data_IF_344487271581
#
_entry.id   IF_344487271581
#
_cell.length_a   1.000
_cell.length_b   1.000
_cell.length_c   1.000
_cell.angle_alpha   90.00
_cell.angle_beta   90.00
_cell.angle_gamma   90.00
#
_symmetry.space_group_name_H-M   'P 1'
#
loop_
_entity.id
_entity.type
_entity.pdbx_description
1 polymer ?
#
# COMPACT_ATOMS: atom_id res chain seq x y z
N UNK A 1 20.46 -14.98 -29.20
CA UNK A 1 19.03 -14.50 -29.36
C UNK A 1 18.51 -15.02 -27.78
N UNK A 2 18.08 -14.22 -27.24
CA UNK A 2 18.04 -14.75 -25.67
C UNK A 2 16.30 -15.03 -25.86
N UNK A 3 15.58 -16.32 -25.82
CA UNK A 3 14.48 -16.34 -25.05
C UNK A 3 14.06 -15.80 -23.89
N UNK A 4 13.48 -14.74 -23.60
CA UNK A 4 12.66 -14.07 -22.60
C UNK A 4 11.54 -15.08 -22.29
N UNK A 5 11.47 -15.86 -21.40
CA UNK A 5 10.34 -16.29 -20.79
C UNK A 5 9.30 -15.56 -20.66
N UNK A 6 7.48 -16.21 -20.67
CA UNK A 6 6.68 -15.50 -20.23
C UNK A 6 6.57 -14.95 -19.05
N UNK A 7 7.66 -15.32 -17.65
CA UNK A 7 7.33 -14.84 -16.81
C UNK A 7 8.39 -13.67 -16.48
N UNK A 8 9.60 -13.95 -17.86
CA UNK A 8 10.36 -12.36 -17.62
C UNK A 8 9.51 -11.32 -18.58
N UNK A 9 9.04 -11.55 -19.30
CA UNK A 9 8.71 -10.69 -20.31
C UNK A 9 7.27 -10.16 -19.20
N UNK A 10 6.24 -10.33 -18.61
CA UNK A 10 5.08 -10.16 -17.26
C UNK A 10 6.14 -9.30 -16.37
N UNK A 11 7.37 -9.79 -15.83
CA UNK A 11 8.10 -9.17 -15.17
C UNK A 11 8.81 -7.81 -15.27
N UNK A 12 9.01 -7.71 -16.43
CA UNK A 12 9.70 -6.49 -17.57
C UNK A 12 8.75 -5.48 -17.73
N UNK A 13 7.23 -6.06 -18.25
CA UNK A 13 6.21 -4.90 -18.63
C UNK A 13 5.61 -4.84 -17.26
N UNK A 14 5.64 -5.41 -15.71
CA UNK A 14 5.81 -4.77 -14.54
C UNK A 14 6.01 -3.53 -14.07
N UNK A 15 7.46 -3.90 -14.37
CA UNK A 15 8.35 -2.83 -13.73
C UNK A 15 7.90 -1.80 -14.44
N UNK A 16 8.38 -1.86 -15.93
CA UNK A 16 8.29 -0.74 -16.94
C UNK A 16 6.76 -0.10 -16.78
N UNK A 17 5.63 -0.34 -16.30
CA UNK A 17 4.30 0.20 -16.46
C UNK A 17 4.09 0.59 -14.85
N UNK A 18 4.81 0.14 -13.51
CA UNK A 18 4.90 0.93 -12.36
C UNK A 18 5.84 2.44 -12.72
N UNK A 19 6.55 2.30 -13.53
CA UNK A 19 7.47 3.28 -14.21
C UNK A 19 6.35 4.25 -14.84
N UNK A 20 5.36 3.78 -15.69
CA UNK A 20 4.64 4.55 -16.60
C UNK A 20 3.28 5.27 -16.33
N UNK A 21 2.99 4.45 -14.98
CA UNK A 21 1.73 5.35 -13.82
C UNK A 21 2.11 6.44 -13.35
N UNK A 22 3.38 6.78 -13.21
CA UNK A 22 3.62 7.45 -12.38
C UNK A 22 4.24 9.36 -13.26
N UNK A 23 3.83 8.66 -14.42
CA UNK A 23 4.28 10.38 -15.68
C UNK A 23 3.54 11.59 -15.99
N UNK A 24 2.42 11.78 -14.38
CA UNK A 24 1.84 13.31 -15.02
C UNK A 24 3.76 14.00 -14.20
N UNK A 25 3.85 14.63 -15.31
CA UNK A 25 4.96 15.86 -15.31
C UNK A 25 4.55 17.40 -14.83
N UNK A 26 3.50 17.19 -13.58
CA UNK A 26 3.16 18.53 -12.71
C UNK A 26 4.53 18.51 -11.76
N UNK A 27 4.82 19.61 -11.47
CA UNK A 27 5.67 19.89 -9.95
C UNK A 27 5.01 18.59 -8.79
N UNK A 28 5.57 17.59 -8.58
CA UNK A 28 5.25 16.31 -8.08
C UNK A 28 5.83 17.30 -6.54
N UNK A 29 4.38 17.76 -5.44
CA UNK A 29 5.18 18.51 -4.16
C UNK A 29 4.27 18.05 -3.37
N UNK A 30 2.79 17.46 -3.90
CA UNK A 30 1.87 16.92 -3.11
C UNK A 30 1.40 15.72 -2.97
N UNK A 31 1.24 14.73 -2.18
CA UNK A 31 1.06 13.54 -1.81
C UNK A 31 -0.18 13.16 -3.16
N UNK A 32 -1.19 13.91 -2.71
CA UNK A 32 -2.50 13.59 -3.55
C UNK A 32 -2.26 13.46 -5.29
N UNK A 33 -1.40 13.77 -5.62
CA UNK A 33 -0.45 13.41 -7.13
C UNK A 33 -0.18 11.76 -6.90
N UNK A 34 0.12 11.53 -6.50
CA UNK A 34 0.22 9.96 -6.46
C UNK A 34 -1.01 9.04 -6.40
N UNK A 35 -0.82 7.93 -7.23
CA UNK A 35 -2.44 6.98 -7.50
C UNK A 35 -1.99 5.86 -7.21
N UNK A 36 -2.44 5.18 -6.81
CA UNK A 36 -2.03 3.45 -6.83
C UNK A 36 -3.52 2.83 -7.48
N UNK A 37 -3.28 1.99 -8.60
CA UNK A 37 -4.50 2.22 -9.43
C UNK A 37 -5.41 3.11 -9.84
N UNK A 38 -5.34 4.34 -10.14
CA UNK A 38 -5.88 5.71 -10.69
C UNK A 38 -6.55 6.36 -9.69
N UNK A 39 -6.20 5.81 -7.97
CA UNK A 39 -7.02 6.61 -6.88
C UNK A 39 -5.95 7.30 -6.26
N UNK A 40 -6.23 8.37 -5.63
CA UNK A 40 -5.77 9.06 -4.55
C UNK A 40 -5.55 9.30 -3.62
N UNK A 41 -5.07 9.66 -2.46
CA UNK A 41 -5.62 9.92 -1.30
C UNK A 41 -6.18 11.61 -1.29
N UNK A 42 -7.42 11.27 -0.86
CA UNK A 42 -8.05 12.71 -0.47
C UNK A 42 -9.54 12.20 -1.21
N UNK A 43 -9.31 11.43 -1.83
CA UNK A 43 -10.83 11.16 -2.97
C UNK A 43 -11.56 10.23 -1.79
N UNK A 44 -13.15 10.10 -2.51
CA UNK A 44 -13.98 9.35 -2.65
C UNK A 44 -13.98 8.26 -3.28
N UNK A 45 -13.92 7.24 -2.20
CA UNK A 45 -13.92 5.94 -2.48
C UNK A 45 -15.37 5.55 -3.96
N UNK A 46 -16.39 6.20 -3.42
CA UNK A 46 -17.32 5.90 -4.09
C UNK A 46 -17.29 6.37 -5.70
N UNK A 47 -15.93 7.09 -5.96
CA UNK A 47 -15.60 7.82 -7.23
C UNK A 47 -14.99 6.61 -8.00
N UNK A 48 -14.78 5.86 -7.72
CA UNK A 48 -13.50 4.72 -8.31
C UNK A 48 -14.26 3.11 -8.76
N UNK A 49 -16.18 3.41 -8.49
CA UNK A 49 -16.64 1.65 -8.66
C UNK A 49 -16.11 0.99 -9.57
N UNK A 50 -15.35 1.76 -11.19
CA UNK A 50 -15.39 0.70 -11.97
C UNK A 50 -13.76 -0.20 -11.92
N UNK A 51 -13.16 0.58 -11.17
CA UNK A 51 -11.45 0.13 -10.47
C UNK A 51 -11.79 -0.82 -9.56
N UNK A 52 -12.54 -0.43 -8.90
CA UNK A 52 -12.91 -1.71 -7.20
C UNK A 52 -13.97 -2.71 -7.96
N UNK A 53 -14.33 -2.88 -9.23
CA UNK A 53 -15.52 -4.02 -9.85
C UNK A 53 -16.56 -3.73 -8.97
N UNK A 54 -16.89 -3.00 -8.10
CA UNK A 54 -18.18 -2.56 -7.00
C UNK A 54 -19.40 -1.59 -7.64
N UNK A 55 -20.73 -1.94 -7.39
CA UNK A 55 -21.81 -1.08 -7.29
C UNK A 55 -21.34 -0.23 -5.62
N UNK A 56 -21.86 1.09 -6.13
CA UNK A 56 -22.10 1.81 -4.97
C UNK A 56 -22.78 1.37 -3.47
N UNK A 57 -23.94 0.44 -3.31
CA UNK A 57 -24.60 -0.33 -2.50
C UNK A 57 -23.61 -1.23 -1.93
N UNK A 58 -22.33 -2.35 -2.69
CA UNK A 58 -21.73 -3.13 -2.08
C UNK A 58 -20.24 -2.28 -1.64
N UNK A 59 -20.54 -1.19 -2.11
CA UNK A 59 -19.26 -0.56 -1.19
C UNK A 59 -19.70 0.13 0.20
N UNK A 60 -20.83 0.13 0.10
CA UNK A 60 -21.71 0.99 1.26
C UNK A 60 -22.04 0.20 2.36
N UNK A 61 -22.55 -0.88 1.87
CA UNK A 61 -22.88 -2.26 2.94
C UNK A 61 -21.70 -3.17 3.38
N UNK A 62 -20.60 -2.88 2.60
CA UNK A 62 -18.97 -3.99 3.27
C UNK A 62 -18.77 -3.70 4.44
N UNK A 63 -18.75 -4.53 5.05
CA UNK A 63 -18.16 -4.80 6.80
C UNK A 63 -16.47 -3.84 6.54
N UNK A 64 -16.62 -2.96 7.23
CA UNK A 64 -15.39 -2.24 7.37
C UNK A 64 -14.99 -2.72 8.73
N UNK A 65 -13.55 -2.84 8.93
CA UNK A 65 -12.70 -3.15 9.99
C UNK A 65 -11.92 -1.99 10.56
N UNK A 66 -12.45 -1.78 11.88
CA UNK A 66 -12.24 -0.88 13.11
C UNK A 66 -10.98 -1.17 13.56
N UNK A 67 -10.31 0.07 14.01
CA UNK A 67 -9.18 0.28 14.59
C UNK A 67 -9.57 -0.26 16.71
N UNK A 68 -8.73 -0.57 17.28
CA UNK A 68 -9.42 -1.35 18.60
C UNK A 68 -10.00 -0.33 19.21
N UNK A 69 -10.03 0.90 19.16
CA UNK A 69 -9.86 2.01 20.00
C UNK A 69 -10.34 3.53 19.90
N UNK A 70 -10.77 2.77 18.38
CA UNK A 70 -11.12 4.61 17.57
C UNK A 70 -12.04 3.89 16.20
N UNK A 71 -13.64 4.75 16.00
CA UNK A 71 -14.07 4.19 14.90
C UNK A 71 -14.35 5.13 14.16
N UNK A 72 -13.26 6.18 13.93
CA UNK A 72 -12.98 7.57 13.43
C UNK A 72 -12.73 7.04 11.92
N UNK A 73 -11.28 6.30 11.77
CA UNK A 73 -11.49 5.49 10.58
C UNK A 73 -11.79 4.20 10.50
N UNK A 74 -11.93 3.79 9.48
CA UNK A 74 -11.69 1.89 9.44
C UNK A 74 -10.96 1.93 8.23
N UNK A 75 -10.57 0.28 7.71
CA UNK A 75 -10.08 -0.29 6.80
C UNK A 75 -11.10 -1.00 5.74
N UNK A 76 -10.66 -1.08 4.85
CA UNK A 76 -11.66 -1.59 3.31
C UNK A 76 -10.42 -2.00 2.76
N UNK A 77 -10.76 -3.45 2.59
CA UNK A 77 -9.99 -4.30 1.57
C UNK A 77 -10.48 -5.07 0.47
N UNK A 78 -10.09 -4.52 -1.06
CA UNK A 78 -10.71 -5.02 -2.25
C UNK A 78 -9.37 -5.94 -2.94
N UNK A 79 -9.90 -7.72 -3.26
CA UNK A 79 -8.92 -8.77 -3.91
C UNK A 79 -9.32 -8.52 -5.17
N UNK A 80 -10.41 -8.40 -5.68
CA UNK A 80 -11.04 -9.28 -6.76
C UNK A 80 -11.41 -8.09 -7.63
N UNK A 81 -10.77 -6.06 -7.57
CA UNK A 81 -11.01 -5.27 -8.62
C UNK A 81 -10.29 -5.00 -10.09
N UNK A 82 -10.56 -4.51 -10.41
CA UNK A 82 -9.90 -4.59 -12.14
C UNK A 82 -8.40 -3.75 -11.92
N UNK A 83 -7.80 -4.05 -11.08
CA UNK A 83 -6.59 -3.46 -11.03
C UNK A 83 -5.42 -4.00 -12.01
N UNK A 84 -4.43 -3.09 -11.94
CA UNK A 84 -3.75 -3.72 -13.46
C UNK A 84 -2.13 -4.39 -12.95
N UNK A 85 -1.80 -3.16 -11.77
CA UNK A 85 -0.56 -3.74 -10.85
C UNK A 85 -0.63 -4.06 -9.70
N UNK A 86 -1.77 -4.04 -8.77
CA UNK A 86 -1.43 -4.74 -7.36
C UNK A 86 -2.48 -5.97 -7.32
N UNK A 87 -2.54 -7.27 -6.66
CA UNK A 87 -3.30 -8.48 -6.58
C UNK A 87 -4.73 -7.70 -5.61
N UNK A 88 -4.46 -6.46 -4.44
CA UNK A 88 -5.22 -6.40 -3.75
C UNK A 88 -4.72 -4.93 -3.24
N UNK A 89 -5.78 -4.27 -3.29
CA UNK A 89 -5.92 -2.89 -2.70
C UNK A 89 -6.68 -2.48 -1.12
N UNK A 90 -5.96 -1.91 -0.12
CA UNK A 90 -6.58 -1.61 1.08
C UNK A 90 -6.66 0.10 1.20
N UNK A 91 -7.77 0.55 1.39
CA UNK A 91 -7.92 1.55 1.81
C UNK A 91 -7.68 2.19 3.49
N UNK A 92 -7.51 3.09 4.04
CA UNK A 92 -7.83 3.53 5.91
C UNK A 92 -8.87 4.60 5.05
N UNK A 93 -10.21 4.77 5.51
CA UNK A 93 -11.03 5.85 5.07
C UNK A 93 -12.20 5.98 6.11
N UNK A 94 -12.71 7.62 6.22
CA UNK A 94 -13.84 8.14 6.99
C UNK A 94 -14.95 7.02 6.74
N UNK A 95 -15.36 6.07 7.72
CA UNK A 95 -16.57 5.35 7.31
C UNK A 95 -18.06 6.24 6.86
N UNK A 96 -17.92 7.45 7.44
CA UNK A 96 -19.64 8.14 7.03
C UNK A 96 -19.30 8.80 5.27
N UNK A 97 -17.90 9.04 5.31
CA UNK A 97 -18.51 9.71 3.86
C UNK A 97 -17.47 9.42 2.97
N UNK A 98 -16.90 8.15 3.53
CA UNK A 98 -15.44 7.00 2.65
C UNK A 98 -14.42 8.19 1.80
N UNK A 99 -14.18 9.13 2.57
CA UNK A 99 -12.85 9.69 1.66
C UNK A 99 -11.58 9.02 2.12
N UNK A 100 -10.87 9.04 1.40
CA UNK A 100 -9.49 8.03 1.35
C UNK A 100 -8.71 8.84 2.28
N UNK A 101 -7.87 8.29 3.33
CA UNK A 101 -6.81 9.19 4.17
C UNK A 101 -5.78 8.18 4.22
N UNK A 102 -5.77 6.67 3.27
CA UNK A 102 -4.34 5.80 3.03
C UNK A 102 -5.11 4.68 2.04
N UNK A 103 -3.94 4.84 1.20
CA UNK A 103 -4.27 3.70 0.06
C UNK A 103 -2.89 2.78 0.01
N UNK A 104 -3.14 1.47 -0.22
CA UNK A 104 -2.04 0.37 -0.07
C UNK A 104 -2.45 -0.55 -0.93
N UNK A 105 -1.38 -0.36 -1.97
CA UNK A 105 -1.63 -1.25 -3.04
C UNK A 105 -0.53 -2.55 -2.61
N UNK A 106 -0.91 -3.99 -2.74
CA UNK A 106 -0.18 -5.49 -2.45
C UNK A 106 0.05 -5.97 -3.43
N UNK A 107 1.35 -6.81 -3.42
CA UNK A 107 1.71 -8.17 -3.91
C UNK A 107 2.27 -9.10 -3.40
N UNK A 108 1.51 -10.06 -3.71
CA UNK A 108 2.18 -11.52 -2.93
C UNK A 108 2.96 -12.63 -3.51
N UNK A 109 3.07 -13.32 -2.54
CA UNK A 109 3.59 -14.76 -2.94
C UNK A 109 5.29 -14.54 -3.85
N UNK A 110 6.24 -12.87 -3.00
CA UNK A 110 7.19 -12.98 -3.07
C UNK A 110 8.11 -13.68 -2.28
N UNK A 111 9.15 -14.22 -2.68
CA UNK A 111 10.28 -14.57 -1.64
C UNK A 111 11.11 -13.28 -1.01
N UNK A 112 12.14 -13.70 0.21
CA UNK A 112 12.52 -12.10 0.78
C UNK A 112 13.37 -11.51 -0.04
N UNK A 113 13.95 -12.31 -0.72
CA UNK A 113 14.99 -11.27 -2.13
C UNK A 113 14.25 -10.34 -3.24
N UNK A 114 13.39 -11.31 -3.27
CA UNK A 114 12.54 -10.52 -4.63
C UNK A 114 11.88 -9.70 -3.91
N UNK A 115 11.10 -9.34 -2.44
CA UNK A 115 10.94 -8.09 -2.05
C UNK A 115 11.40 -7.07 -1.84
N UNK A 116 12.63 -7.75 -1.50
CA UNK A 116 13.71 -6.40 -1.01
C UNK A 116 14.13 -5.81 -2.40
N UNK A 117 14.22 -6.26 -3.21
CA UNK A 117 15.01 -6.07 -4.69
C UNK A 117 14.10 -5.14 -4.83
N UNK A 118 12.51 -5.43 -4.95
CA UNK A 118 11.54 -5.04 -5.58
C UNK A 118 11.39 -4.03 -4.81
N UNK A 119 11.60 -3.60 -3.33
CA UNK A 119 11.37 -2.18 -2.76
C UNK A 119 12.59 -1.30 -2.94
N UNK A 120 13.68 -1.98 -3.44
CA UNK A 120 14.95 -0.68 -3.40
C UNK A 120 14.60 -0.15 -4.79
N UNK A 121 13.75 -1.14 -6.09
CA UNK A 121 13.96 -0.87 -7.16
C UNK A 121 12.31 0.80 -6.80
N UNK A 122 11.63 0.03 -6.46
CA UNK A 122 9.87 1.44 -6.17
C UNK A 122 10.58 2.60 -5.79
N UNK A 123 11.61 2.15 -4.37
CA UNK A 123 11.79 3.34 -3.62
C UNK A 123 13.21 4.25 -4.45
N UNK A 124 13.73 3.76 -5.37
CA UNK A 124 14.55 4.49 -6.23
C UNK A 124 14.00 5.11 -7.29
N UNK A 125 12.93 4.68 -7.40
CA UNK A 125 12.12 5.58 -8.66
C UNK A 125 11.52 6.57 -8.08
N UNK A 126 10.92 6.27 -6.65
CA UNK A 126 9.97 7.41 -6.00
C UNK A 126 11.29 8.78 -5.39
N UNK A 127 12.22 8.58 -5.28
CA UNK A 127 13.58 9.55 -4.76
C UNK A 127 13.73 10.54 -5.75
N UNK A 128 13.92 9.66 -6.89
CA UNK A 128 13.21 10.79 -8.35
C UNK A 128 12.49 11.75 -8.66
N UNK A 129 11.39 11.16 -8.23
CA UNK A 129 10.01 12.05 -8.32
C UNK A 129 9.68 12.85 -7.14
N UNK A 130 10.37 12.53 -6.11
CA UNK A 130 10.54 13.44 -4.86
C UNK A 130 11.76 13.58 -4.13
N UNK A 131 12.62 14.49 -4.58
CA UNK A 131 13.68 14.52 -4.17
C UNK A 131 14.01 15.03 -2.85
N UNK A 132 12.88 15.93 -2.60
CA UNK A 132 12.99 16.99 -1.16
C UNK A 132 11.92 15.95 0.07
N UNK A 133 11.99 14.56 0.06
CA UNK A 133 11.78 14.12 1.08
C UNK A 133 12.73 13.22 2.09
N UNK A 134 12.17 13.14 3.27
CA UNK A 134 13.06 12.68 4.50
C UNK A 134 12.94 11.49 4.40
N UNK A 135 13.90 10.46 4.07
CA UNK A 135 14.58 8.70 3.67
C UNK A 135 14.51 8.31 5.15
N UNK A 136 13.64 7.16 5.04
CA UNK A 136 14.09 6.55 6.46
C UNK A 136 13.90 4.61 6.26
N UNK A 137 14.60 4.29 6.78
CA UNK A 137 15.26 2.61 6.28
C UNK A 137 14.73 1.61 7.88
N UNK A 138 13.80 1.38 8.28
CA UNK A 138 13.64 0.22 8.95
C UNK A 138 14.02 -1.04 8.12
N UNK A 139 14.83 -1.55 9.24
CA UNK A 139 15.71 -3.02 9.16
C UNK A 139 14.69 -4.32 9.57
N UNK A 140 14.63 -5.27 9.39
CA UNK A 140 13.81 -6.35 9.48
C UNK A 140 13.71 -6.59 11.08
N UNK A 141 12.37 -6.28 11.48
CA UNK A 141 12.08 -6.36 12.58
C UNK A 141 11.01 -7.15 12.93
N UNK A 142 10.38 -7.84 14.24
CA UNK A 142 9.21 -8.59 14.61
C UNK A 142 8.18 -7.84 14.55
N UNK A 143 6.85 -8.43 13.56
CA UNK A 143 5.74 -7.83 13.45
C UNK A 143 5.11 -8.08 14.59
N UNK A 144 4.80 -6.43 15.62
CA UNK A 144 3.74 -6.67 16.96
C UNK A 144 2.52 -7.84 16.60
N UNK A 145 2.00 -7.89 15.59
CA UNK A 145 0.92 -8.45 15.50
C UNK A 145 0.90 -10.24 15.78
N UNK A 146 1.99 -10.68 15.47
CA UNK A 146 2.46 -12.05 15.83
C UNK A 146 3.35 -12.08 16.91
N UNK A 147 2.75 -12.68 18.15
CA UNK A 147 3.19 -12.49 19.42
C UNK A 147 4.43 -13.90 19.39
N UNK A 148 4.63 -14.79 18.60
CA UNK A 148 5.22 -15.57 18.53
C UNK A 148 6.48 -15.09 18.06
N UNK A 149 6.63 -13.92 17.50
CA UNK A 149 7.97 -13.33 17.04
C UNK A 149 8.28 -13.13 15.98
N UNK A 150 7.92 -14.16 15.20
CA UNK A 150 8.52 -15.04 13.85
C UNK A 150 8.21 -14.56 12.62
N UNK A 151 6.78 -13.37 12.84
CA UNK A 151 7.17 -12.79 11.71
C UNK A 151 7.56 -11.79 11.44
N UNK A 152 8.26 -11.36 10.68
CA UNK A 152 9.41 -10.25 9.98
C UNK A 152 8.42 -9.34 9.54
N UNK A 153 8.78 -7.83 9.64
CA UNK A 153 8.28 -6.50 8.53
C UNK A 153 9.89 -5.58 8.38
N UNK A 154 10.00 -5.24 7.20
CA UNK A 154 10.86 -4.00 7.20
C UNK A 154 9.92 -2.72 6.27
N UNK A 155 10.49 -1.99 6.32
CA UNK A 155 9.82 -0.90 5.74
C UNK A 155 11.01 0.59 5.13
N UNK A 156 10.81 1.24 4.00
CA UNK A 156 11.43 1.96 3.60
C UNK A 156 10.59 3.27 3.20
N UNK A 157 10.50 4.30 4.08
CA UNK A 157 9.74 5.58 4.48
C UNK A 157 10.09 6.67 3.68
N UNK A 158 9.43 7.44 2.96
CA UNK A 158 9.59 8.66 2.06
C UNK A 158 8.23 9.67 2.92
N UNK A 159 8.89 10.16 3.70
CA UNK A 159 8.07 11.75 4.98
C UNK A 159 8.43 12.57 3.99
N UNK A 160 7.13 13.60 3.60
CA UNK A 160 7.56 14.58 3.10
C UNK A 160 7.09 15.78 4.19
N UNK A 161 7.50 16.78 4.03
CA UNK A 161 7.65 18.48 4.66
C UNK A 161 6.11 18.26 5.68
N UNK A 162 5.00 18.04 4.74
CA UNK A 162 3.73 17.88 5.23
C UNK A 162 3.37 16.94 6.39
N UNK A 163 4.22 15.86 6.81
CA UNK A 163 4.14 14.61 7.42
C UNK A 163 3.41 13.75 6.44
N UNK A 164 3.06 13.87 5.61
CA UNK A 164 2.06 12.76 5.09
C UNK A 164 3.68 11.64 4.32
N UNK A 165 3.24 10.98 3.58
CA UNK A 165 4.55 9.43 3.89
C UNK A 165 4.29 8.53 2.47
N UNK A 166 4.85 8.22 1.99
CA UNK A 166 4.81 7.09 0.95
C UNK A 166 5.99 5.84 1.28
N UNK A 167 5.05 4.92 1.86
CA UNK A 167 6.12 3.68 2.48
C UNK A 167 5.71 2.11 1.65
N UNK A 168 7.18 1.27 1.41
CA UNK A 168 7.20 0.32 0.84
C UNK A 168 7.84 -0.94 1.68
N UNK A 169 6.72 -1.52 1.94
CA UNK A 169 7.01 -2.10 2.77
C UNK A 169 7.31 -3.91 2.43
N UNK A 170 8.05 -4.70 3.09
CA UNK A 170 7.74 -5.81 3.17
C UNK A 170 7.56 -6.91 4.01
N UNK A 171 6.45 -8.00 3.98
CA UNK A 171 5.47 -8.39 5.46
C UNK A 171 6.29 -10.23 5.20
N UNK A 172 6.85 -10.85 5.88
CA UNK A 172 6.76 -12.24 6.03
C UNK A 172 6.50 -12.45 7.12
N UNK A 173 5.16 -13.44 7.16
CA UNK A 173 4.47 -14.02 8.29
C UNK A 173 5.18 -15.12 8.73
N UNK A 174 5.20 -15.43 9.82
CA UNK A 174 4.93 -16.95 10.08
C UNK A 174 4.08 -18.03 9.62
N UNK A 175 4.26 -19.29 9.62
CA UNK A 175 3.89 -20.21 8.97
C UNK A 175 2.21 -20.59 10.01
N UNK A 176 2.47 -20.21 11.31
CA UNK A 176 1.30 -20.40 11.94
C UNK A 176 0.05 -19.01 12.15
N UNK A 177 1.04 -18.24 11.63
CA UNK A 177 0.04 -16.84 11.65
C UNK A 177 -0.86 -16.69 10.03
N UNK A 178 -0.45 -17.39 9.10
CA UNK A 178 -0.65 -17.54 8.14
C UNK A 178 -2.04 -18.32 7.95
N UNK A 179 -1.67 -19.40 8.59
CA UNK A 179 -2.83 -20.54 8.53
C UNK A 179 -3.93 -19.92 9.79
N UNK A 180 -3.59 -19.23 11.35
CA UNK A 180 -4.51 -18.39 12.09
C UNK A 180 -5.42 -17.36 10.92
N UNK A 181 -4.62 -16.25 9.81
CA UNK A 181 -5.16 -15.19 9.48
C UNK A 181 -5.67 -14.95 8.33
N UNK A 182 -5.20 -16.15 7.58
CA UNK A 182 -5.02 -16.25 6.08
C UNK A 182 -4.37 -14.95 5.28
N UNK A 183 -3.14 -15.18 6.21
CA UNK A 183 -2.13 -13.80 5.70
C UNK A 183 -1.56 -14.60 4.50
N UNK A 184 -0.34 -13.65 3.71
CA UNK A 184 0.18 -14.37 2.78
C UNK A 184 1.55 -13.34 3.20
N UNK A 185 2.32 -13.52 2.36
CA UNK A 185 3.76 -12.58 2.57
C UNK A 185 3.55 -12.03 0.74
N UNK A 186 3.91 -10.92 1.49
CA UNK A 186 3.81 -9.34 0.29
C UNK A 186 4.35 -8.28 0.20
N UNK A 187 4.65 -7.61 -0.79
CA UNK A 187 5.20 -6.16 -0.56
C UNK A 187 3.53 -5.12 -0.28
N UNK A 188 4.07 -4.24 0.33
CA UNK A 188 2.56 -2.94 0.55
C UNK A 188 3.14 -1.48 0.15
N UNK A 189 3.10 -1.17 -0.85
CA UNK A 189 3.31 0.40 -1.36
C UNK A 189 1.87 0.97 -0.78
N UNK A 190 2.52 1.72 0.24
CA UNK A 190 1.08 3.02 1.00
C UNK A 190 1.58 4.32 0.66
N UNK A 191 0.36 5.03 0.82
CA UNK A 191 0.53 6.37 0.18
C UNK A 191 -0.37 6.78 1.13
N UNK A 192 -0.12 7.31 2.10
CA UNK A 192 -0.29 7.81 3.53
C UNK A 192 -0.43 9.46 3.79
N UNK A 193 -1.68 10.24 4.20
CA UNK A 193 -1.73 11.24 4.95
C UNK A 193 -1.28 11.62 6.32
N UNK A 194 -0.81 12.85 6.68
CA UNK A 194 -0.45 13.21 7.80
C UNK A 194 -1.89 12.28 8.85
N UNK A 195 -2.90 12.80 8.54
CA UNK A 195 -4.18 12.67 9.42
C UNK A 195 -4.35 11.43 9.66
N UNK A 196 -4.16 10.39 8.95
CA UNK A 196 -4.06 8.83 8.49
C UNK A 196 -2.65 8.70 9.40
N UNK A 197 -1.52 8.81 9.63
CA UNK A 197 -0.47 8.98 10.46
C UNK A 197 -0.71 9.48 12.03
N UNK A 198 -1.24 10.92 11.83
CA UNK A 198 -1.27 11.60 13.58
C UNK A 198 -2.87 10.41 14.31
N UNK A 199 -3.81 9.94 13.28
CA UNK A 199 -4.79 9.26 14.24
C UNK A 199 -4.51 7.84 14.26
N UNK A 200 -3.23 7.12 13.93
CA UNK A 200 -2.48 5.61 13.89
C UNK A 200 -1.78 5.71 15.04
N UNK A 201 -0.91 7.03 15.18
CA UNK A 201 0.11 7.42 16.66
C UNK A 201 -0.78 7.83 17.94
N UNK A 202 -2.44 7.81 17.63
CA UNK A 202 -2.69 8.72 18.84
C UNK A 202 -4.21 8.54 19.36
N UNK A 203 -4.81 7.46 18.80
CA UNK A 203 -6.12 7.16 18.46
C UNK A 203 -6.23 6.01 18.34
N UNK A 204 -5.81 5.27 17.10
CA UNK A 204 -6.14 3.87 17.01
C UNK A 204 -5.74 2.96 18.06
N UNK A 205 -4.70 2.63 18.43
CA UNK A 205 -4.51 1.58 19.80
C UNK A 205 -4.30 2.08 21.56
N UNK A 206 -4.53 3.28 21.32
CA UNK A 206 -4.28 4.46 22.37
C UNK A 206 -5.66 4.31 23.22
#
# INVERSE_FOLDING_TARGET
>A
MLKLTKNNMRFFLITTFLILSFQSLAKAGDIRDIQIEGISVGDNLLNHLDVLNKTEIQIKEKKLTYYPKSKRLAISNYYDGNFEIYESVQFTLDPNNFKIFRISGKIYNLDKDECVNKQKTIIAELEKQFPNTIKQIDDFTKHPADKSGKSLANGIYLDFASRDAISVECYFWSETFKKEKNYEDHISVSIETKESRDFIDNEAYN
#
